data_IF_314222451856
#
_entry.id   IF_314222451856
#
_cell.length_a   1.000
_cell.length_b   1.000
_cell.length_c   1.000
_cell.angle_alpha   90.00
_cell.angle_beta   90.00
_cell.angle_gamma   90.00
#
_symmetry.space_group_name_H-M   'P 1'
#
loop_
_entity.id
_entity.type
_entity.pdbx_description
1 polymer ?
#
# COMPACT_ATOMS: atom_id res chain seq x y z
N UNK A 1 -12.92 -4.40 25.45
CA UNK A 1 -14.39 -4.95 25.25
C UNK A 1 -15.40 -4.23 24.59
N UNK A 2 -15.17 -3.04 23.64
CA UNK A 2 -16.02 -2.63 22.48
C UNK A 2 -15.83 -2.57 21.78
N UNK A 3 -15.36 -4.43 21.07
CA UNK A 3 -15.78 -4.75 19.72
C UNK A 3 -16.43 -6.14 19.78
N UNK A 4 -16.28 -6.85 21.19
CA UNK A 4 -16.85 -8.21 20.86
C UNK A 4 -18.06 -7.93 21.29
N UNK A 5 -19.11 -7.06 21.86
CA UNK A 5 -20.67 -7.35 21.58
C UNK A 5 -21.31 -6.27 20.52
N UNK A 6 -20.32 -6.00 19.35
CA UNK A 6 -20.72 -5.68 18.31
C UNK A 6 -21.25 -6.24 17.27
N UNK A 7 -23.00 -6.54 16.83
CA UNK A 7 -23.16 -7.15 15.76
C UNK A 7 -22.22 -7.06 14.67
N UNK A 8 -21.72 -8.07 14.35
CA UNK A 8 -21.02 -7.97 12.99
C UNK A 8 -21.07 -9.04 11.85
N UNK A 9 -20.98 -9.14 10.35
CA UNK A 9 -21.02 -9.66 9.86
C UNK A 9 -19.28 -10.38 9.53
N UNK A 10 -19.60 -12.19 9.31
CA UNK A 10 -18.28 -11.84 8.36
C UNK A 10 -17.73 -11.51 7.58
N UNK A 11 -15.86 -11.05 7.86
CA UNK A 11 -15.39 -10.71 6.54
C UNK A 11 -15.84 -10.81 5.12
N UNK A 12 -15.90 -9.93 4.05
CA UNK A 12 -15.87 -10.12 3.01
C UNK A 12 -14.64 -11.11 2.49
N UNK A 13 -15.29 -11.57 1.02
CA UNK A 13 -13.86 -12.20 0.46
C UNK A 13 -12.78 -12.16 -0.46
N UNK A 14 -12.01 -11.87 -0.23
CA UNK A 14 -10.57 -11.27 -0.78
C UNK A 14 -11.26 -10.78 -2.37
N UNK A 15 -10.63 -9.90 -3.34
CA UNK A 15 -11.04 -10.33 -4.58
C UNK A 15 -10.37 -10.80 -5.53
N UNK A 16 -11.25 -11.30 -6.51
CA UNK A 16 -10.32 -12.59 -7.21
C UNK A 16 -10.10 -11.58 -8.41
N UNK A 17 -10.68 -10.69 -9.24
CA UNK A 17 -9.96 -10.00 -10.34
C UNK A 17 -10.08 -8.43 -9.84
N UNK A 18 -8.96 -7.59 -10.32
CA UNK A 18 -8.76 -6.11 -9.88
C UNK A 18 -8.19 -5.65 -11.77
N UNK A 19 -9.46 -5.51 -11.74
CA UNK A 19 -8.88 -4.61 -13.23
C UNK A 19 -8.00 -3.83 -13.55
N UNK A 20 -7.33 -3.00 -12.21
CA UNK A 20 -6.41 -1.75 -12.53
C UNK A 20 -5.17 -2.78 -11.44
N UNK A 21 -3.96 -2.38 -11.95
CA UNK A 21 -2.85 -2.43 -11.20
C UNK A 21 -2.54 -1.54 -9.96
N UNK A 22 -1.87 -2.05 -8.83
CA UNK A 22 -1.87 -0.97 -7.87
C UNK A 22 -0.20 -0.72 -7.48
N UNK A 23 -0.65 0.98 -7.02
CA UNK A 23 0.40 1.02 -6.40
C UNK A 23 0.33 0.95 -4.41
N UNK A 24 1.51 0.82 -4.08
CA UNK A 24 1.34 0.55 -2.84
C UNK A 24 2.37 1.44 -1.61
N UNK A 25 1.90 2.45 -1.20
CA UNK A 25 2.87 3.33 -0.38
C UNK A 25 3.31 2.73 0.78
N UNK A 26 4.53 2.78 1.53
CA UNK A 26 4.73 2.04 2.14
C UNK A 26 5.95 2.68 3.39
N UNK A 27 5.76 2.94 4.39
CA UNK A 27 6.85 2.96 5.35
C UNK A 27 7.18 2.03 6.35
N UNK A 28 8.91 2.09 6.57
CA UNK A 28 9.54 1.57 7.21
C UNK A 28 9.20 0.78 8.63
N UNK A 29 9.46 2.37 9.23
CA UNK A 29 9.27 2.36 10.57
C UNK A 29 7.69 3.12 10.95
N UNK A 30 6.29 2.48 10.34
CA UNK A 30 4.93 3.07 10.66
C UNK A 30 4.69 2.87 11.76
N UNK A 31 4.13 3.61 13.10
CA UNK A 31 3.61 3.34 14.41
C UNK A 31 2.79 2.83 14.59
N UNK A 32 1.53 3.08 13.28
CA UNK A 32 0.68 3.12 13.15
C UNK A 32 -0.33 1.73 12.66
N UNK A 33 0.31 1.55 11.63
CA UNK A 33 -0.06 0.16 10.72
C UNK A 33 0.93 -0.81 10.77
N UNK A 34 2.52 -0.70 11.47
CA UNK A 34 3.91 -1.35 10.99
C UNK A 34 4.17 -1.24 9.37
N UNK A 35 5.00 -2.12 9.21
CA UNK A 35 5.34 -2.40 7.60
C UNK A 35 5.00 -3.55 6.78
N UNK A 36 4.14 -4.73 7.78
CA UNK A 36 4.28 -6.12 6.90
C UNK A 36 2.67 -5.77 6.47
N UNK A 37 1.90 -4.62 6.33
CA UNK A 37 0.82 -5.09 5.72
C UNK A 37 0.86 -4.52 4.37
N UNK A 38 2.05 -3.99 3.95
CA UNK A 38 2.37 -3.78 2.46
C UNK A 38 2.44 -4.87 1.94
N UNK A 39 3.70 -5.76 2.27
CA UNK A 39 3.39 -7.39 1.54
C UNK A 39 2.49 -7.93 1.41
N UNK A 40 1.60 -8.16 2.98
CA UNK A 40 0.28 -8.47 2.81
C UNK A 40 -0.92 -8.09 1.47
N UNK A 41 -0.85 -6.43 1.56
CA UNK A 41 -1.54 -5.81 0.90
C UNK A 41 -0.99 -6.40 -1.53
N UNK A 42 0.30 -6.46 -1.34
CA UNK A 42 0.86 -7.02 -2.40
C UNK A 42 0.51 -8.24 -2.94
N UNK A 43 0.22 -9.25 -2.14
CA UNK A 43 0.32 -10.77 -2.29
C UNK A 43 -1.83 -10.57 -2.26
N UNK A 44 -2.14 -10.11 -1.96
CA UNK A 44 -3.89 -9.73 -1.89
C UNK A 44 -3.97 -9.15 -3.84
N UNK A 45 -2.91 -8.01 -3.84
CA UNK A 45 -3.25 -7.66 -5.21
C UNK A 45 -2.78 -9.05 -6.59
N UNK A 46 -2.07 -9.71 -6.31
CA UNK A 46 -1.40 -10.43 -7.04
C UNK A 46 -2.75 -12.22 -7.33
N UNK A 47 -2.84 -12.42 -5.88
CA UNK A 47 -3.89 -12.77 -5.81
C UNK A 47 -5.61 -12.86 -6.90
N UNK A 48 -5.28 -11.42 -7.32
CA UNK A 48 -6.74 -10.85 -7.66
C UNK A 48 -6.12 -10.16 -8.93
N UNK A 49 -5.23 -11.21 -9.42
CA UNK A 49 -4.94 -10.75 -11.32
C UNK A 49 -4.23 -9.26 -11.25
N UNK A 50 -4.02 -8.63 -10.31
CA UNK A 50 -3.16 -7.45 -10.65
C UNK A 50 -1.60 -7.55 -10.33
N UNK A 51 -1.12 -6.36 -11.12
CA UNK A 51 0.26 -6.17 -10.77
C UNK A 51 0.09 -4.99 -9.30
N UNK A 52 1.77 -5.11 -8.75
CA UNK A 52 1.74 -3.75 -8.07
C UNK A 52 3.14 -3.88 -7.97
N UNK A 53 3.44 -2.39 -7.48
CA UNK A 53 5.08 -1.78 -7.14
C UNK A 53 4.78 -0.66 -5.92
N UNK A 54 5.94 -1.12 -5.34
CA UNK A 54 5.87 -0.46 -3.60
C UNK A 54 6.81 0.64 -3.92
N UNK A 55 6.52 1.88 -3.23
CA UNK A 55 7.58 2.73 -2.92
C UNK A 55 7.56 2.92 -1.42
N UNK A 56 8.79 3.27 -0.83
CA UNK A 56 8.84 3.07 0.20
C UNK A 56 9.58 3.53 1.15
N UNK A 57 9.30 4.89 1.91
CA UNK A 57 10.14 5.60 2.74
C UNK A 57 10.81 5.32 3.78
N UNK A 58 11.78 5.37 4.06
CA UNK A 58 12.67 4.25 5.03
C UNK A 58 12.77 5.43 6.60
N UNK A 59 11.92 6.28 6.78
CA UNK A 59 12.08 6.69 7.87
C UNK A 59 10.94 6.41 8.77
N UNK A 60 10.50 7.04 9.79
CA UNK A 60 9.92 6.87 11.15
C UNK A 60 8.33 7.79 10.38
N UNK A 61 7.21 7.70 10.71
CA UNK A 61 6.27 8.34 10.63
C UNK A 61 4.81 7.32 9.80
N UNK A 62 3.52 8.08 9.74
CA UNK A 62 2.89 7.51 8.86
C UNK A 62 2.51 7.85 7.57
N UNK A 63 2.44 7.55 6.49
CA UNK A 63 2.43 7.96 5.17
C UNK A 63 3.77 8.37 4.65
N UNK A 64 3.64 7.75 3.77
CA UNK A 64 5.53 8.06 2.66
C UNK A 64 5.07 9.37 1.98
N UNK A 65 3.79 9.43 1.74
CA UNK A 65 3.44 10.82 0.44
C UNK A 65 3.71 12.41 1.23
N UNK A 66 3.28 12.19 2.79
CA UNK A 66 3.52 13.36 3.14
C UNK A 66 4.97 13.84 3.72
N UNK A 67 5.21 12.97 4.49
CA UNK A 67 6.73 13.10 4.92
C UNK A 67 7.75 12.86 3.92
N UNK A 68 7.62 12.33 2.79
CA UNK A 68 8.94 11.67 1.77
C UNK A 68 8.78 12.58 0.38
N UNK A 69 9.39 13.83 0.24
CA UNK A 69 9.55 14.51 -0.95
C UNK A 69 9.38 12.98 -1.88
N UNK A 70 10.65 12.42 -2.33
CA UNK A 70 10.83 11.03 -3.08
C UNK A 70 10.03 10.20 -3.43
N UNK A 71 8.26 10.15 -2.58
CA UNK A 71 7.49 9.17 -2.83
C UNK A 71 6.14 9.84 -3.54
N UNK A 72 6.78 11.18 -3.60
CA UNK A 72 5.53 12.22 -4.40
C UNK A 72 5.47 11.72 -6.17
N UNK A 73 7.14 12.12 -6.55
CA UNK A 73 7.23 11.85 -7.76
C UNK A 73 6.31 10.19 -8.52
N UNK A 74 6.78 9.29 -8.07
CA UNK A 74 5.72 8.12 -8.74
C UNK A 74 4.45 7.97 -8.22
N UNK A 75 3.91 8.77 -7.18
CA UNK A 75 2.81 8.44 -6.53
C UNK A 75 1.87 9.52 -7.95
N UNK A 76 2.12 10.82 -8.18
CA UNK A 76 1.83 11.63 -8.82
C UNK A 76 1.75 10.86 -10.62
N UNK A 77 2.90 10.46 -10.84
CA UNK A 77 3.02 9.34 -12.28
C UNK A 77 2.06 8.94 -12.42
N UNK A 78 2.13 8.06 -11.33
CA UNK A 78 0.87 6.64 -11.42
C UNK A 78 -0.89 7.53 -11.53
N UNK A 79 -1.03 8.13 -10.65
CA UNK A 79 -2.20 8.98 -10.14
C UNK A 79 -2.50 9.93 -11.79
N UNK A 80 -1.56 10.04 -12.55
CA UNK A 80 -1.57 10.55 -14.03
C UNK A 80 -2.15 9.51 -15.37
N UNK A 81 -1.03 8.54 -15.10
CA UNK A 81 -1.21 7.46 -16.21
C UNK A 81 -1.44 6.63 -16.25
N UNK A 82 -1.83 6.09 -14.67
CA UNK A 82 -2.50 4.96 -13.85
C UNK A 82 -1.43 3.69 -14.67
N UNK A 83 -0.36 4.00 -14.79
CA UNK A 83 0.90 2.95 -15.07
C UNK A 83 1.92 2.90 -13.61
N UNK A 84 2.19 1.50 -13.38
CA UNK A 84 3.39 1.32 -12.01
C UNK A 84 4.69 2.12 -12.80
N UNK A 85 5.73 2.14 -11.65
CA UNK A 85 6.77 2.20 -12.15
C UNK A 85 7.65 1.11 -12.56
N UNK A 86 8.78 0.90 -13.11
CA UNK A 86 9.38 -0.27 -13.63
C UNK A 86 9.88 -1.45 -12.37
N UNK A 87 10.52 -0.45 -11.42
CA UNK A 87 10.76 -1.35 -10.39
C UNK A 87 10.14 -0.64 -8.95
N UNK A 88 10.41 -1.38 -7.76
CA UNK A 88 10.22 -0.64 -6.37
C UNK A 88 10.89 0.50 -6.41
N UNK A 89 10.33 1.37 -5.55
CA UNK A 89 10.75 2.88 -5.33
C UNK A 89 11.69 2.89 -3.51
N UNK A 90 12.46 2.94 -3.58
CA UNK A 90 13.07 3.05 -1.59
C UNK A 90 13.28 4.38 -1.89
N UNK A 91 12.64 5.32 -0.76
CA UNK A 91 12.81 6.45 -0.64
C UNK A 91 13.60 6.93 0.71
N UNK A 92 14.90 7.72 0.62
CA UNK A 92 15.78 7.71 1.69
C UNK A 92 15.10 8.36 3.44
N UNK A 93 14.98 8.21 4.27
CA UNK A 93 14.90 9.03 5.67
C UNK A 93 14.44 10.11 5.76
#
# INVERSE_FOLDING_TARGET
>A
MKCVHWPSSSPPQPPKDLKVDVLLLGVQNDPIVGNEGVAATAATAINANAASKRVMWQGIGHGASIYSSCAVPPLVAYLDTGKLPDTDTYCPA
#
